data_IF_544362077306
#
_entry.id   IF_544362077306
#
_cell.length_a   1.000
_cell.length_b   1.000
_cell.length_c   1.000
_cell.angle_alpha   90.00
_cell.angle_beta   90.00
_cell.angle_gamma   90.00
#
_symmetry.space_group_name_H-M   'P 1'
#
loop_
_entity.id
_entity.type
_entity.pdbx_description
1 polymer ?
#
# COMPACT_ATOMS: atom_id res chain seq x y z
N UNK A 1 12.16 51.42 -7.63
CA UNK A 1 11.70 50.01 -8.22
C UNK A 1 12.53 48.57 -8.07
N UNK A 2 13.31 48.52 -7.64
CA UNK A 2 14.50 47.70 -6.97
C UNK A 2 13.73 46.94 -5.52
N UNK A 3 13.18 47.78 -4.59
CA UNK A 3 12.16 47.34 -3.80
C UNK A 3 11.26 46.36 -3.75
N UNK A 4 10.51 46.99 -4.93
CA UNK A 4 9.50 46.15 -5.65
C UNK A 4 9.56 44.36 -6.06
N UNK A 5 10.64 44.17 -6.65
CA UNK A 5 11.41 43.33 -7.27
C UNK A 5 11.73 42.40 -6.04
N UNK A 6 12.72 43.34 -5.52
CA UNK A 6 13.06 42.39 -3.94
C UNK A 6 12.19 41.58 -2.87
N UNK A 7 11.07 42.56 -2.82
CA UNK A 7 10.01 41.66 -2.21
C UNK A 7 9.03 40.50 -3.11
N UNK A 8 9.45 40.38 -4.16
CA UNK A 8 8.73 39.70 -5.16
C UNK A 8 9.27 37.99 -5.04
N UNK A 9 11.06 38.56 -5.46
CA UNK A 9 12.08 37.58 -4.98
C UNK A 9 12.16 36.84 -3.63
N UNK A 10 11.56 37.36 -2.83
CA UNK A 10 11.41 37.15 -1.44
C UNK A 10 10.08 36.20 -1.09
N UNK A 11 9.30 36.79 -1.67
CA UNK A 11 8.00 35.81 -2.20
C UNK A 11 8.40 34.12 -2.68
N UNK A 12 9.11 34.17 -3.83
CA UNK A 12 9.23 33.34 -4.24
C UNK A 12 10.18 31.94 -3.40
N UNK A 13 11.23 32.59 -2.51
CA UNK A 13 11.94 32.52 -1.99
C UNK A 13 11.01 30.97 -0.42
N UNK A 14 10.26 31.80 -0.14
CA UNK A 14 9.10 31.86 1.15
C UNK A 14 8.31 30.24 0.26
N UNK A 15 7.91 30.38 -0.96
CA UNK A 15 7.27 28.72 -1.25
C UNK A 15 8.04 27.86 -1.48
N UNK A 16 9.58 27.64 -1.19
CA UNK A 16 10.11 26.65 -1.55
C UNK A 16 9.80 25.65 -0.41
N UNK A 17 9.64 26.44 0.96
CA UNK A 17 9.64 25.54 2.24
C UNK A 17 8.61 24.94 2.14
N UNK A 18 7.60 25.36 1.78
CA UNK A 18 6.33 24.50 1.37
C UNK A 18 6.81 23.03 1.25
N UNK A 19 7.21 22.64 0.11
CA UNK A 19 7.10 21.33 -0.67
C UNK A 19 8.33 20.53 -0.06
N UNK A 20 9.35 20.93 1.12
CA UNK A 20 9.98 20.31 1.32
C UNK A 20 9.57 18.98 2.66
N UNK A 21 8.36 19.85 2.84
CA UNK A 21 7.39 18.90 4.47
C UNK A 21 6.84 17.88 3.96
N UNK A 22 6.34 18.21 2.56
CA UNK A 22 5.62 16.73 2.55
C UNK A 22 6.38 15.68 1.98
N UNK A 23 7.65 15.77 1.56
CA UNK A 23 8.21 15.05 0.81
C UNK A 23 8.61 13.51 2.22
N UNK A 24 8.71 14.24 3.48
CA UNK A 24 9.16 13.26 4.94
C UNK A 24 8.14 12.68 5.36
N UNK A 25 7.02 12.71 5.02
CA UNK A 25 5.83 11.38 5.66
C UNK A 25 6.61 10.04 5.06
N UNK A 26 7.13 9.32 5.69
CA UNK A 26 7.23 8.04 6.07
C UNK A 26 6.28 7.23 5.00
N UNK A 27 5.63 7.55 4.76
CA UNK A 27 4.03 6.65 4.25
C UNK A 27 3.98 6.47 3.31
N UNK A 28 4.59 7.46 2.07
CA UNK A 28 4.44 7.71 0.82
C UNK A 28 6.10 7.06 0.52
N UNK A 29 6.01 6.14 -0.22
CA UNK A 29 7.44 5.90 -0.43
C UNK A 29 6.77 5.46 -2.28
N UNK A 30 7.46 5.74 -2.54
CA UNK A 30 7.13 5.97 -4.08
C UNK A 30 7.49 4.46 -5.00
N UNK A 31 8.37 3.91 -4.39
CA UNK A 31 8.89 2.10 -4.79
C UNK A 31 7.54 1.45 -4.00
N UNK A 32 6.91 1.47 -2.96
CA UNK A 32 6.26 1.21 -2.60
C UNK A 32 4.70 1.15 -3.72
N UNK A 33 4.12 2.18 -3.60
CA UNK A 33 3.68 2.24 -4.78
C UNK A 33 3.44 2.12 -5.71
N UNK A 34 4.58 1.89 -6.38
CA UNK A 34 4.77 1.22 -8.13
C UNK A 34 4.94 -0.24 -7.63
N UNK A 35 5.23 -0.94 -7.04
CA UNK A 35 5.47 -2.38 -6.58
C UNK A 35 3.77 -2.77 -6.41
N UNK A 36 2.99 -2.16 -5.91
CA UNK A 36 1.53 -2.17 -5.50
C UNK A 36 0.48 -1.91 -6.90
N UNK A 37 0.56 -0.83 -7.31
CA UNK A 37 0.32 -1.17 -8.60
C UNK A 37 0.98 -1.92 -10.00
N UNK A 38 1.68 -2.59 -9.95
CA UNK A 38 2.47 -3.50 -10.92
C UNK A 38 1.66 -5.02 -10.16
N UNK A 39 1.51 -4.60 -8.68
CA UNK A 39 0.79 -6.22 -8.65
C UNK A 39 -0.56 -5.84 -9.10
N UNK A 40 -0.95 -4.90 -8.71
CA UNK A 40 -2.53 -5.25 -9.51
C UNK A 40 -2.84 -5.26 -11.33
N UNK A 41 -2.17 -4.25 -11.54
CA UNK A 41 -1.43 -5.04 -13.51
C UNK A 41 -1.33 -6.06 -13.71
N UNK A 42 -0.24 -6.67 -13.07
CA UNK A 42 -0.23 -8.51 -12.72
C UNK A 42 -1.24 -9.39 -12.85
N UNK A 43 -1.87 -9.06 -11.73
CA UNK A 43 -3.17 -10.00 -11.24
C UNK A 43 -4.41 -9.31 -12.43
N UNK A 44 -4.33 -8.79 -12.31
CA UNK A 44 -5.58 -8.83 -13.48
C UNK A 44 -5.36 -8.84 -14.75
N UNK A 45 -3.79 -9.23 -15.12
CA UNK A 45 -3.39 -10.38 -16.20
C UNK A 45 -3.04 -11.29 -16.23
N UNK A 46 -3.81 -11.97 -15.20
CA UNK A 46 -3.64 -12.99 -14.57
C UNK A 46 -2.03 -14.14 -14.46
N UNK A 47 -0.96 -13.13 -13.81
CA UNK A 47 0.07 -12.88 -13.95
C UNK A 47 0.37 -13.38 -12.30
N UNK A 48 -0.52 -14.69 -11.43
CA UNK A 48 -0.62 -14.29 -10.21
C UNK A 48 1.20 -14.12 -9.24
N UNK A 49 1.55 -15.14 -10.53
CA UNK A 49 2.98 -15.48 -9.64
C UNK A 49 3.89 -14.13 -9.47
N UNK A 50 3.77 -12.92 -10.54
CA UNK A 50 4.47 -11.60 -10.51
C UNK A 50 3.93 -11.07 -9.74
N UNK A 51 2.54 -10.93 -9.64
CA UNK A 51 1.51 -10.49 -8.92
C UNK A 51 1.93 -10.85 -7.13
N UNK A 52 2.41 -12.16 -6.65
CA UNK A 52 2.72 -12.06 -5.26
C UNK A 52 3.90 -11.40 -5.39
N UNK A 53 5.29 -11.44 -6.17
CA UNK A 53 6.48 -10.73 -6.36
C UNK A 53 6.41 -9.40 -5.51
N UNK A 54 5.71 -8.47 -6.04
CA UNK A 54 5.14 -6.81 -6.12
C UNK A 54 4.32 -7.05 -4.80
N UNK A 55 3.38 -8.20 -4.44
CA UNK A 55 2.76 -7.58 -3.24
C UNK A 55 3.56 -7.74 -1.96
N UNK A 56 4.61 -8.86 -2.17
CA UNK A 56 5.65 -9.08 -1.16
C UNK A 56 6.31 -7.84 -1.32
N UNK A 57 7.31 -6.97 -2.40
CA UNK A 57 7.86 -5.58 -1.99
C UNK A 57 6.94 -4.40 -1.21
N UNK A 58 5.98 -4.72 -1.78
CA UNK A 58 4.91 -3.58 -1.30
C UNK A 58 4.09 -3.76 -0.11
N UNK A 59 4.34 -5.07 0.87
CA UNK A 59 3.81 -5.53 1.85
C UNK A 59 3.27 -4.13 3.20
N UNK A 60 4.41 -3.49 3.36
CA UNK A 60 4.37 -2.69 4.20
C UNK A 60 2.94 -1.50 4.13
N UNK A 61 2.41 -1.57 2.68
CA UNK A 61 0.91 -0.90 3.15
C UNK A 61 -0.14 -1.52 3.06
N UNK A 62 0.07 -3.00 3.66
CA UNK A 62 -1.19 -3.27 4.74
C UNK A 62 -2.22 -2.60 5.35
N UNK A 63 -0.93 -1.78 6.49
CA UNK A 63 -1.59 -0.90 7.25
C UNK A 63 -2.02 0.17 6.63
N UNK A 64 -1.65 0.65 5.45
CA UNK A 64 -1.89 1.98 5.32
C UNK A 64 -3.66 2.09 4.05
N UNK A 65 -3.48 0.73 3.34
CA UNK A 65 -4.38 0.43 2.71
C UNK A 65 -5.29 -0.53 2.81
N UNK A 66 -6.89 0.07 2.72
CA UNK A 66 -7.60 -1.45 2.90
C UNK A 66 -7.93 -2.15 2.57
N UNK A 67 -7.81 -2.14 0.98
CA UNK A 67 -7.93 -2.97 -0.18
C UNK A 67 -6.68 -3.84 -0.75
N UNK A 68 -5.36 -3.46 -0.36
CA UNK A 68 -4.22 -4.05 -0.16
C UNK A 68 -4.32 -5.81 0.27
N UNK A 69 -4.96 -5.54 1.70
CA UNK A 69 -4.53 -7.20 2.13
C UNK A 69 -5.77 -7.90 1.48
N UNK A 70 -6.66 -7.32 0.80
CA UNK A 70 -7.79 -7.99 0.19
C UNK A 70 -7.49 -9.07 -1.24
N UNK A 71 -6.20 -8.10 -1.99
CA UNK A 71 -6.15 -8.33 -2.80
C UNK A 71 -4.62 -9.38 -2.93
N UNK A 72 -3.97 -9.00 -1.80
CA UNK A 72 -2.93 -9.47 -1.61
C UNK A 72 -3.06 -11.12 -0.97
N UNK A 73 -4.26 -11.91 -0.46
CA UNK A 73 -5.30 -12.54 0.18
C UNK A 73 -5.54 -13.29 -1.15
N UNK A 74 -6.31 -12.40 -1.92
CA UNK A 74 -6.65 -13.30 -2.84
C UNK A 74 -5.85 -13.89 -3.92
N UNK A 75 -4.21 -13.21 -4.07
CA UNK A 75 -3.66 -13.55 -4.61
C UNK A 75 -2.79 -14.93 -3.61
N UNK A 76 -2.56 -14.77 -2.70
CA UNK A 76 -2.04 -16.26 -1.96
C UNK A 76 -2.86 -17.40 -2.40
N UNK A 77 -4.13 -17.39 -2.27
CA UNK A 77 -5.18 -18.24 -1.93
C UNK A 77 -5.34 -19.08 -3.66
N UNK A 78 -5.08 -17.89 -4.83
CA UNK A 78 -4.99 -18.66 -6.03
C UNK A 78 -3.53 -19.71 -6.45
N UNK A 79 -2.53 -18.99 -5.52
CA UNK A 79 -0.88 -19.73 -5.39
C UNK A 79 -1.42 -20.80 -4.71
N UNK A 80 -2.47 -21.21 -4.11
CA UNK A 80 -2.52 -22.27 -3.13
C UNK A 80 -1.89 -22.09 -1.75
N UNK A 81 -1.43 -21.41 -1.28
CA UNK A 81 -0.93 -20.33 -0.08
C UNK A 81 -2.00 -20.24 0.75
N UNK A 82 -2.69 -20.87 1.50
CA UNK A 82 -3.88 -20.67 1.78
C UNK A 82 -3.81 -20.51 3.61
N UNK A 83 -2.51 -21.04 4.28
CA UNK A 83 -2.04 -21.25 5.24
C UNK A 83 -1.26 -19.92 5.43
N UNK A 84 -0.72 -19.35 4.92
CA UNK A 84 0.10 -17.51 4.41
C UNK A 84 -1.22 -16.40 4.57
N UNK A 85 -2.58 -17.05 3.41
CA UNK A 85 -3.39 -16.27 3.73
C UNK A 85 -4.28 -16.14 5.16
N UNK A 86 -4.68 -16.88 5.28
CA UNK A 86 -5.20 -17.18 7.10
C UNK A 86 -4.35 -16.28 7.98
N UNK A 87 -2.90 -16.19 7.98
CA UNK A 87 -2.12 -16.01 8.57
C UNK A 87 -1.94 -14.42 8.63
N UNK A 88 -1.81 -13.87 7.39
CA UNK A 88 -2.51 -12.14 6.99
C UNK A 88 -3.26 -11.44 7.02
N UNK A 89 -4.71 -12.40 6.97
CA UNK A 89 -5.70 -12.37 8.12
C UNK A 89 -5.63 -11.86 9.53
N UNK A 90 -5.03 -13.08 9.98
CA UNK A 90 -5.09 -12.72 11.51
C UNK A 90 -4.47 -11.47 12.00
N UNK A 91 -2.85 -11.29 11.31
CA UNK A 91 -2.61 -10.34 11.78
C UNK A 91 -2.79 -9.18 11.70
N UNK A 92 -3.22 -9.05 10.43
CA UNK A 92 -4.20 -7.30 10.32
C UNK A 92 -5.98 -7.58 10.90
N UNK A 93 -6.48 -8.63 11.71
CA UNK A 93 -7.49 -8.13 12.57
C UNK A 93 -6.97 -7.48 14.07
N UNK A 94 -6.32 -7.49 14.00
CA UNK A 94 -5.23 -6.99 15.38
C UNK A 94 -4.89 -5.32 15.10
N UNK A 95 -4.87 -4.73 13.80
CA UNK A 95 -4.04 -3.82 13.67
C UNK A 95 -4.99 -3.08 12.80
N UNK A 96 -6.12 -2.60 11.70
CA UNK A 96 -7.18 -2.01 11.35
C UNK A 96 -7.47 -2.51 9.85
N UNK A 97 -9.17 -2.93 9.73
CA UNK A 97 -9.56 -2.66 8.49
C UNK A 97 -9.34 -4.09 8.56
N UNK A 98 -9.35 -5.29 8.70
CA UNK A 98 -8.99 -6.61 8.31
C UNK A 98 -10.51 -7.46 7.58
N UNK A 99 -11.83 -6.09 7.74
CA UNK A 99 -13.24 -6.81 7.76
C UNK A 99 -13.66 -6.43 6.38
N UNK A 100 -13.00 -7.73 6.14
CA UNK A 100 -13.54 -8.33 4.55
C UNK A 100 -14.23 -9.88 4.36
N UNK A 101 -15.46 -10.11 3.88
CA UNK A 101 -16.15 -11.75 3.71
C UNK A 101 -15.08 -12.45 3.69
N UNK A 102 -14.15 -12.48 2.39
CA UNK A 102 -13.18 -13.56 2.14
C UNK A 102 -12.16 -13.77 3.55
N UNK A 103 -11.86 -12.67 4.13
CA UNK A 103 -10.77 -12.60 5.30
C UNK A 103 -11.41 -13.84 6.56
N UNK A 104 -12.90 -13.36 6.68
CA UNK A 104 -14.12 -13.56 7.94
C UNK A 104 -14.05 -14.82 7.26
N UNK A 105 -14.30 -15.90 6.38
CA UNK A 105 -14.72 -16.80 6.08
C UNK A 105 -13.49 -17.72 6.07
N UNK A 106 -12.22 -17.19 5.88
CA UNK A 106 -10.98 -18.28 6.08
C UNK A 106 -10.85 -18.01 7.61
N UNK A 107 -11.03 -17.30 8.20
CA UNK A 107 -11.00 -17.46 9.93
C UNK A 107 -11.69 -18.67 10.59
N UNK A 108 -13.10 -18.50 9.55
CA UNK A 108 -14.01 -19.64 10.07
C UNK A 108 -13.51 -20.94 9.94
N UNK A 109 -12.66 -21.43 8.42
CA UNK A 109 -12.40 -21.81 7.81
C UNK A 109 -11.20 -22.84 8.97
N UNK A 110 -10.64 -21.73 9.33
CA UNK A 110 -9.52 -22.13 10.51
C UNK A 110 -9.89 -22.60 11.83
N UNK A 111 -10.82 -22.17 12.15
CA UNK A 111 -11.02 -22.45 13.50
C UNK A 111 -12.12 -23.93 13.63
N UNK A 112 -12.33 -24.53 12.39
CA UNK A 112 -13.11 -26.11 12.21
C UNK A 112 -12.31 -27.05 12.49
#
# INVERSE_FOLDING_TARGET
MFLKIFCFIILILYQTNLYSKAANEKEFNQKYLSNYLSALLSFDNQKNNDALKFFENSKILIQSHDSFLQEYVFSLLLDGQVKKAIKQVKYSNTSIGGDFFEGNLLLILDSI
#
